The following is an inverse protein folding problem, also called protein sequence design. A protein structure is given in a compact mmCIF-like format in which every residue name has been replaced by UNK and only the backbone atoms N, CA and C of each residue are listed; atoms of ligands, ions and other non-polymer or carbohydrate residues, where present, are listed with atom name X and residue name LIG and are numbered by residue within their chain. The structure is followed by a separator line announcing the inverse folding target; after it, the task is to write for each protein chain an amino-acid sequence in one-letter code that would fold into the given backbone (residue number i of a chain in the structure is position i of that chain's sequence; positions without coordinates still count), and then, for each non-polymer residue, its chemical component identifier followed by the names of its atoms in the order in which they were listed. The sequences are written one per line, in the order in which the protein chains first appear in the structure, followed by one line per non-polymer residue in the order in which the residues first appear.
data_IF_068153127367
#
_entry.id   IF_068153127367
#
_cell.length_a   1.000
_cell.length_b   1.000
_cell.length_c   1.000
_cell.angle_alpha   90.00
_cell.angle_beta   90.00
_cell.angle_gamma   90.00
#
_symmetry.space_group_name_H-M   'P 1'
#
loop_
_entity.id
_entity.type
_entity.pdbx_description
1 polymer ?
#
# COMPACT_ATOMS: atom_id res chain seq x y z
N UNK A 1 18.35 -17.81 -3.49
CA UNK A 1 18.91 -16.30 -3.73
C UNK A 1 17.60 -15.65 -1.98
N UNK A 2 19.28 -15.31 -1.29
CA UNK A 2 18.25 -14.87 -0.31
C UNK A 2 17.64 -13.31 -0.29
N UNK A 3 16.74 -13.23 0.09
CA UNK A 3 16.44 -11.43 -0.03
C UNK A 3 15.66 -11.45 1.42
N UNK A 4 16.72 -10.18 1.98
CA UNK A 4 16.53 -9.84 2.91
C UNK A 4 15.35 -8.90 3.34
N UNK A 5 14.34 -9.02 3.94
CA UNK A 5 13.52 -8.35 4.19
C UNK A 5 12.94 -7.26 5.81
N UNK A 6 14.37 -8.02 6.70
CA UNK A 6 14.15 -7.09 7.51
C UNK A 6 15.63 -6.89 8.23
N UNK A 7 15.81 -6.27 8.64
CA UNK A 7 16.75 -5.66 9.64
C UNK A 7 16.70 -6.27 10.90
N UNK A 8 18.42 -6.52 11.71
CA UNK A 8 18.56 -6.45 13.04
C UNK A 8 18.66 -8.73 13.37
N UNK A 9 19.17 -9.39 12.36
CA UNK A 9 19.78 -10.27 13.25
C UNK A 9 21.49 -10.09 12.50
N UNK A 10 22.43 -10.75 12.91
CA UNK A 10 23.66 -10.88 12.87
C UNK A 10 23.63 -12.09 11.87
N UNK A 11 23.59 -12.04 10.68
CA UNK A 11 23.42 -13.48 9.84
C UNK A 11 25.01 -13.19 9.36
N UNK A 12 25.59 -14.48 9.25
CA UNK A 12 26.56 -14.85 8.90
C UNK A 12 26.36 -14.66 7.14
N UNK A 13 25.37 -14.13 6.55
CA UNK A 13 25.50 -14.32 5.04
C UNK A 13 25.47 -13.15 4.66
N UNK A 14 25.67 -12.57 3.71
CA UNK A 14 25.96 -11.04 3.38
C UNK A 14 24.71 -11.37 1.82
N UNK A 15 23.64 -10.40 2.18
CA UNK A 15 22.42 -11.09 1.33
C UNK A 15 22.81 -10.63 -0.17
N UNK A 16 22.73 -11.17 -1.57
CA UNK A 16 22.95 -10.67 -2.91
C UNK A 16 22.29 -9.35 -3.17
N UNK A 17 21.23 -9.09 -2.48
CA UNK A 17 20.08 -8.53 -2.70
C UNK A 17 19.20 -7.87 -1.29
N UNK A 18 19.40 -6.32 -0.96
CA UNK A 18 18.25 -6.11 -0.03
C UNK A 18 17.58 -4.97 -0.35
N UNK A 19 16.39 -5.21 0.03
CA UNK A 19 15.00 -4.54 -0.42
C UNK A 19 14.22 -3.84 0.95
N UNK A 20 14.75 -2.43 1.03
CA UNK A 20 13.59 -1.68 2.08
C UNK A 20 12.80 -0.76 2.11
N UNK A 21 11.71 -0.50 2.74
CA UNK A 21 10.48 0.33 2.75
C UNK A 21 10.90 1.41 2.90
N UNK A 22 12.42 1.95 3.98
CA UNK A 22 12.63 3.05 4.06
C UNK A 22 14.24 3.31 3.74
N UNK A 23 14.31 4.75 3.14
CA UNK A 23 15.86 4.56 2.66
C UNK A 23 15.51 6.07 3.18
N UNK A 24 16.48 6.15 4.61
CA UNK A 24 16.86 7.97 5.27
C UNK A 24 17.97 8.41 4.47
N UNK A 25 16.97 9.49 3.85
CA UNK A 25 17.61 10.78 3.11
C UNK A 25 18.61 11.92 4.16
N UNK A 26 18.35 11.31 5.60
CA UNK A 26 19.27 12.59 6.48
C UNK A 26 21.04 12.14 6.58
N UNK A 27 21.31 11.22 5.91
CA UNK A 27 23.02 11.06 6.18
C UNK A 27 22.81 10.64 4.15
N UNK A 28 23.95 11.14 3.85
CA UNK A 28 24.58 11.49 2.71
C UNK A 28 25.02 9.44 2.42
N UNK A 29 24.29 8.81 3.17
CA UNK A 29 24.62 7.52 2.84
C UNK A 29 24.25 7.21 1.24
N UNK A 30 25.19 6.81 0.68
CA UNK A 30 25.25 5.79 -0.51
C UNK A 30 25.04 4.57 -0.32
N UNK A 31 23.27 4.06 -0.70
CA UNK A 31 23.68 2.72 -0.69
C UNK A 31 24.30 1.93 -1.72
N UNK A 32 24.67 0.97 -1.30
CA UNK A 32 25.35 -0.22 -1.95
C UNK A 32 24.26 -0.30 -2.89
N UNK A 33 24.86 -0.97 -4.18
CA UNK A 33 24.48 -1.28 -5.59
C UNK A 33 22.99 -2.45 -5.33
N UNK A 34 23.03 -2.94 -4.24
CA UNK A 34 22.43 -3.87 -4.38
C UNK A 34 21.26 -3.82 -3.28
N UNK A 35 20.64 -3.01 -2.82
CA UNK A 35 19.89 -1.56 -2.07
C UNK A 35 19.17 -1.34 -2.80
N UNK A 36 17.40 -1.86 -2.91
CA UNK A 36 16.36 -1.19 -3.64
C UNK A 36 15.27 -0.95 -2.98
N UNK A 37 14.94 0.36 -2.82
CA UNK A 37 13.79 0.71 -2.33
C UNK A 37 12.02 -0.18 -2.49
N UNK A 38 11.44 0.45 -1.70
CA UNK A 38 9.92 -0.96 -1.67
C UNK A 38 8.84 -0.20 -1.15
N UNK A 39 7.86 -0.43 -1.38
CA UNK A 39 6.93 0.62 -0.56
C UNK A 39 5.56 -0.58 -0.52
N UNK A 40 4.51 -0.53 0.77
CA UNK A 40 3.92 -1.50 0.50
C UNK A 40 2.58 -1.28 -0.71
N UNK A 41 1.62 -2.83 -0.66
CA UNK A 41 0.49 -2.64 -1.90
C UNK A 41 -0.54 -3.19 -1.66
N UNK A 42 -1.26 -3.60 -2.05
CA UNK A 42 -2.74 -3.84 -1.80
C UNK A 42 -3.04 -5.16 -3.01
N UNK A 43 -4.01 -5.83 -2.21
CA UNK A 43 -4.82 -6.94 -3.23
C UNK A 43 -5.74 -6.26 -4.29
N UNK A 44 -5.39 -6.93 -5.37
CA UNK A 44 -6.05 -6.25 -6.54
C UNK A 44 -7.38 -6.49 -6.40
N UNK A 45 -7.97 -7.44 -5.73
CA UNK A 45 -9.63 -7.90 -5.68
C UNK A 45 -10.13 -6.89 -4.44
N UNK A 46 -8.93 -6.06 -4.06
CA UNK A 46 -9.77 -4.62 -2.99
C UNK A 46 -9.75 -3.52 -4.02
N UNK A 47 -9.34 -3.11 -5.00
CA UNK A 47 -9.45 -1.95 -6.18
C UNK A 47 -10.59 -2.14 -6.85
N UNK A 48 -11.35 -0.94 -6.59
CA UNK A 48 -12.50 -0.76 -7.36
C UNK A 48 -12.37 -0.89 -8.65
N UNK A 49 -13.14 -0.78 -9.50
CA UNK A 49 -13.07 -1.29 -11.10
C UNK A 49 -13.49 0.14 -11.50
N UNK A 50 -14.13 0.80 -10.84
CA UNK A 50 -15.09 2.26 -11.33
C UNK A 50 -15.07 3.31 -10.23
N UNK A 51 -15.20 4.53 -11.06
CA UNK A 51 -15.26 5.56 -10.09
C UNK A 51 -16.26 5.50 -9.32
N UNK A 52 -16.29 5.52 -7.64
CA UNK A 52 -17.14 5.37 -6.94
C UNK A 52 -18.75 6.75 -6.87
N UNK A 53 -19.88 6.58 -6.54
CA UNK A 53 -20.22 7.78 -6.78
C UNK A 53 -19.88 8.97 -5.29
N UNK A 54 -19.56 9.63 -5.37
CA UNK A 54 -19.44 10.58 -3.58
C UNK A 54 -20.70 10.73 -3.39
N UNK A 55 -20.91 11.24 -2.05
CA UNK A 55 -22.00 11.15 -1.30
C UNK A 55 -21.32 12.54 0.15
N UNK A 56 -20.13 12.73 0.35
CA UNK A 56 -19.67 13.26 1.27
C UNK A 56 -18.18 14.20 0.72
N UNK A 57 -17.76 14.98 1.18
CA UNK A 57 -16.27 15.66 0.88
C UNK A 57 -15.33 15.16 1.41
N UNK A 58 -15.62 14.69 2.95
CA UNK A 58 -14.14 14.14 3.69
C UNK A 58 -15.08 12.96 4.10
N UNK A 59 -14.11 12.05 4.40
CA UNK A 59 -14.07 10.82 5.19
C UNK A 59 -13.85 11.54 6.77
N UNK A 60 -14.96 10.80 7.58
CA UNK A 60 -14.77 10.62 8.96
C UNK A 60 -13.47 10.23 9.97
N UNK A 61 -12.69 9.43 9.08
CA UNK A 61 -11.59 8.79 9.54
C UNK A 61 -10.72 9.52 9.63
N UNK A 62 -9.80 9.76 10.94
CA UNK A 62 -9.29 10.69 11.07
C UNK A 62 -8.06 10.01 11.56
N UNK A 63 -6.69 10.55 10.84
CA UNK A 63 -4.96 9.23 11.26
C UNK A 63 -5.19 9.35 12.83
N UNK A 64 -4.83 9.93 13.47
CA UNK A 64 -4.82 9.95 14.95
C UNK A 64 -5.73 10.39 16.22
N UNK A 65 -6.76 9.96 15.85
CA UNK A 65 -8.25 9.99 16.40
C UNK A 65 -8.86 8.37 16.17
N UNK A 66 -8.48 7.79 17.48
CA UNK A 66 -8.75 5.97 17.58
C UNK A 66 -10.79 5.90 17.50
N UNK A 67 -11.20 7.31 18.22
CA UNK A 67 -12.95 7.33 18.07
C UNK A 67 -13.62 7.46 16.57
N UNK A 68 -12.95 7.58 15.79
CA UNK A 68 -13.46 7.81 14.34
C UNK A 68 -13.30 6.44 13.50
N UNK A 69 -12.78 5.69 14.13
CA UNK A 69 -12.37 4.03 13.50
C UNK A 69 -13.60 3.32 14.16
N UNK A 70 -14.98 3.19 14.08
CA UNK A 70 -15.99 3.18 14.79
C UNK A 70 -16.47 1.69 13.62
N UNK A 71 -15.80 1.22 12.70
CA UNK A 71 -16.39 0.11 11.49
C UNK A 71 -15.89 -1.14 11.92
N UNK A 72 -16.72 -2.10 12.24
CA UNK A 72 -16.87 -3.61 12.43
C UNK A 72 -16.17 -4.38 11.63
N UNK A 73 -16.08 -4.20 10.34
CA UNK A 73 -15.99 -4.82 9.35
C UNK A 73 -15.22 -3.62 8.11
N UNK A 74 -14.32 -4.81 7.68
CA UNK A 74 -13.69 -4.21 6.41
C UNK A 74 -14.18 -3.42 5.36
N UNK A 75 -15.52 -4.14 4.71
CA UNK A 75 -16.25 -3.62 3.86
C UNK A 75 -17.06 -1.88 4.56
N UNK A 76 -17.44 -1.78 5.73
CA UNK A 76 -18.17 -0.64 6.61
C UNK A 76 -16.99 0.19 5.77
N UNK A 77 -15.79 -0.08 6.51
CA UNK A 77 -14.10 0.87 6.49
C UNK A 77 -14.29 0.95 5.61
N UNK A 78 -14.43 0.54 3.96
CA UNK A 78 -13.86 0.61 3.07
C UNK A 78 -15.30 1.46 1.96
N UNK A 79 -16.45 1.24 2.71
CA UNK A 79 -17.71 1.86 1.94
C UNK A 79 -17.25 3.67 2.45
N UNK A 80 -17.05 3.77 3.70
CA UNK A 80 -16.54 5.01 4.05
C UNK A 80 -15.86 5.65 3.51
N UNK A 81 -14.43 4.88 3.04
CA UNK A 81 -13.72 6.01 1.63
C UNK A 81 -14.69 5.98 0.59
N UNK A 82 -15.01 4.99 0.22
CA UNK A 82 -16.24 4.59 -1.55
C UNK A 82 -17.08 5.64 -1.60
N UNK A 83 -17.91 6.34 0.10
CA UNK A 83 -18.52 7.04 -0.05
C UNK A 83 -18.41 8.82 -0.41
N UNK A 84 -17.06 9.02 -0.11
CA UNK A 84 -15.80 10.37 0.48
C UNK A 84 -14.74 10.20 -0.57
N UNK A 85 -15.43 12.01 -1.14
CA UNK A 85 -14.52 12.45 -2.07
C UNK A 85 -12.91 12.51 -1.69
N UNK A 86 -12.54 13.44 -0.75
CA UNK A 86 -11.28 12.71 0.02
C UNK A 86 -11.28 12.19 1.32
N UNK A 87 -9.99 11.76 1.41
CA UNK A 87 -9.74 11.41 3.29
C UNK A 87 -8.41 11.70 3.44
N UNK A 88 -8.31 12.02 5.16
CA UNK A 88 -7.04 12.10 5.48
C UNK A 88 -6.22 10.93 5.66
N UNK A 89 -4.47 11.75 5.23
CA UNK A 89 -3.91 10.51 5.84
C UNK A 89 -2.64 11.74 5.98
N UNK A 90 -1.62 10.99 6.59
CA UNK A 90 -0.17 12.12 7.18
C UNK A 90 0.86 10.31 7.23
N UNK A 91 2.01 11.18 8.06
CA UNK A 91 2.90 11.04 8.30
C UNK A 91 2.52 10.58 10.18
N UNK A 92 2.91 9.27 10.37
CA UNK A 92 2.63 8.68 11.78
C UNK A 92 4.19 8.05 12.37
N UNK A 93 4.28 6.67 12.75
CA UNK A 93 5.12 6.16 13.01
C UNK A 93 6.38 6.27 11.89
N UNK A 94 5.79 5.96 10.59
CA UNK A 94 6.32 6.01 9.82
C UNK A 94 5.59 6.51 8.15
N UNK A 95 6.29 6.73 7.00
CA UNK A 95 6.18 7.38 5.97
C UNK A 95 4.93 6.24 5.69
N UNK A 96 5.05 5.19 5.36
CA UNK A 96 4.12 4.53 4.71
C UNK A 96 3.55 3.30 5.20
N UNK A 97 2.19 3.33 4.98
CA UNK A 97 0.68 2.23 5.48
C UNK A 97 -0.32 1.96 4.47
N UNK A 98 -0.94 1.23 5.22
CA UNK A 98 -1.83 0.91 4.62
C UNK A 98 -2.88 1.52 4.36
N UNK A 99 -3.35 2.68 4.56
CA UNK A 99 -4.24 3.77 4.68
C UNK A 99 -3.99 4.12 3.19
N UNK A 100 -2.81 4.40 2.80
CA UNK A 100 -2.72 5.48 1.49
C UNK A 100 -3.06 4.59 0.27
N UNK A 101 -2.85 3.00 0.28
CA UNK A 101 -3.34 1.70 -0.80
C UNK A 101 -4.95 2.59 -0.73
N UNK A 102 -5.64 1.72 0.18
CA UNK A 102 -6.86 1.78 0.82
C UNK A 102 -7.12 2.51 0.17
N UNK A 103 -6.94 4.17 0.67
CA UNK A 103 -7.92 5.34 -0.11
C UNK A 103 -7.88 5.41 -1.63
N UNK A 104 -6.41 4.88 -2.54
CA UNK A 104 -6.74 5.17 -3.62
C UNK A 104 -7.26 4.25 -4.28
N UNK A 105 -7.49 3.02 -3.58
CA UNK A 105 -8.00 1.58 -4.17
C UNK A 105 -9.51 1.29 -3.64
N UNK A 106 -9.84 2.70 -3.02
CA UNK A 106 -11.41 2.41 -3.05
C UNK A 106 -12.14 3.55 -3.52
N UNK A 107 -11.12 4.38 -4.18
CA UNK A 107 -11.45 5.87 -5.11
C UNK A 107 -11.45 6.86 -4.31
N UNK A 108 -10.85 7.20 -3.17
CA UNK A 108 -11.04 8.10 -2.35
C UNK A 108 -9.61 8.74 -2.99
N UNK A 109 -9.71 10.12 -2.80
CA UNK A 109 -8.47 11.15 -2.87
C UNK A 109 -7.84 11.19 -1.89
N UNK A 110 -6.21 10.98 -1.64
CA UNK A 110 -5.67 10.76 -0.18
C UNK A 110 -5.11 12.73 -0.25
N UNK A 111 -6.20 13.16 1.07
CA UNK A 111 -5.36 14.41 1.19
C UNK A 111 -4.46 14.34 2.45
N UNK A 112 -3.16 14.33 1.64
CA UNK A 112 -1.87 13.84 2.55
C UNK A 112 -1.40 15.01 2.76
N UNK A 113 -1.01 15.88 4.44
CA UNK A 113 -0.99 16.49 5.00
C UNK A 113 1.16 16.89 4.36
N UNK A 114 1.33 15.58 4.69
CA UNK A 114 3.16 15.77 4.49
C UNK A 114 3.70 15.69 3.47
N UNK A 115 3.39 15.20 2.67
CA UNK A 115 3.66 14.36 1.01
C UNK A 115 4.76 15.50 0.74
N UNK A 116 5.01 16.67 0.72
CA UNK A 116 5.43 17.24 0.22
C UNK A 116 7.03 16.82 0.61
N UNK A 117 7.44 17.02 1.71
CA UNK A 117 8.69 16.48 2.67
C UNK A 117 8.87 14.77 2.58
N UNK A 118 8.15 14.24 2.06
CA UNK A 118 8.25 12.63 1.69
C UNK A 118 9.62 12.38 0.72
N UNK A 119 10.76 11.84 1.51
CA UNK A 119 12.00 11.49 0.74
C UNK A 119 11.54 10.99 -0.24
N UNK A 120 12.59 11.27 -1.14
CA UNK A 120 12.33 10.96 -2.85
C UNK A 120 12.12 9.09 -2.67
N UNK A 121 12.98 8.61 -2.26
CA UNK A 121 12.82 7.06 -1.96
C UNK A 121 12.41 6.35 -1.03
N UNK A 122 11.47 7.00 -0.11
CA UNK A 122 10.59 6.42 0.65
C UNK A 122 9.47 6.55 -0.26
N UNK A 123 8.30 5.35 0.20
CA UNK A 123 6.88 5.19 -0.70
C UNK A 123 7.34 5.27 -2.17
N UNK A 124 8.77 4.71 -2.72
CA UNK A 124 9.48 5.02 -3.96
C UNK A 124 8.11 4.82 -5.31
N UNK A 125 7.45 3.58 -4.90
CA UNK A 125 6.46 3.31 -6.54
C UNK A 125 4.72 4.13 -5.80
N UNK A 126 5.02 4.97 -4.97
CA UNK A 126 3.90 5.74 -4.78
C UNK A 126 3.73 7.16 -5.68
N UNK A 127 2.42 7.35 -6.45
CA UNK A 127 2.50 8.35 -7.45
C UNK A 127 2.22 9.97 -6.20
N UNK A 128 3.54 10.06 -5.90
CA UNK A 128 3.58 11.56 -5.18
C UNK A 128 3.07 12.93 -5.94
N UNK A 129 3.32 12.96 -7.34
CA UNK A 129 2.11 13.87 -8.27
C UNK A 129 1.04 13.48 -8.37
N UNK A 130 0.51 12.45 -7.87
CA UNK A 130 -1.26 12.05 -8.23
C UNK A 130 -1.61 12.70 -6.80
N UNK A 131 -0.71 12.75 -5.60
CA UNK A 131 -0.87 12.30 -4.25
C UNK A 131 -1.21 14.51 -3.83
N UNK A 132 0.05 15.07 -4.34
CA UNK A 132 0.10 16.14 -4.43
C UNK A 132 -1.11 17.39 -5.34
N UNK A 133 -1.24 16.43 -6.53
CA UNK A 133 -2.93 17.18 -7.21
C UNK A 133 -3.87 16.65 -6.47
N UNK A 134 -4.22 15.64 -5.68
CA UNK A 134 -5.23 15.30 -4.68
C UNK A 134 -5.19 16.58 -3.62
N UNK A 135 -4.26 16.83 -3.20
CA UNK A 135 -4.07 18.06 -2.37
C UNK A 135 -4.43 19.45 -2.72
N UNK A 136 -4.29 19.92 -4.05
CA UNK A 136 -4.65 20.81 -4.91
C UNK A 136 -6.00 20.78 -4.95
N UNK A 137 -6.77 19.75 -5.49
CA UNK A 137 -8.00 19.64 -5.69
C UNK A 137 -8.96 19.60 -4.34
N UNK A 138 -8.49 19.30 -2.95
CA UNK A 138 -8.76 19.54 -2.00
C UNK A 138 -8.88 21.11 -1.70
N UNK A 139 -7.54 21.52 -1.93
CA UNK A 139 -7.86 23.25 -1.79
C UNK A 139 -9.09 24.29 -2.44
N UNK A 140 -8.79 23.86 -3.98
CA UNK A 140 -9.67 24.17 -4.90
C UNK A 140 -11.16 23.96 -4.80
N UNK A 141 -11.39 22.89 -3.76
CA UNK A 141 -12.99 22.55 -3.38
C UNK A 141 -13.51 22.02 -2.74
N UNK A 142 -12.43 22.20 -1.40
CA UNK A 142 -12.63 21.71 -0.12
C UNK A 142 -14.79 22.11 0.50
N UNK A 143 -14.48 23.40 0.28
CA UNK A 143 -15.94 24.40 0.75
C UNK A 143 -16.85 24.51 -0.71
N UNK A 144 -16.80 23.72 -1.45
CA UNK A 144 -17.35 23.37 -2.63
C UNK A 144 -18.27 22.18 -2.36
N UNK A 145 -20.12 22.42 -2.76
CA UNK A 145 -21.23 21.47 -2.82
C UNK A 145 -20.52 20.29 -3.39
N UNK A 146 -20.76 18.73 -2.94
CA UNK A 146 -20.69 17.85 -3.30
C UNK A 146 -21.32 17.46 -4.69
N UNK A 147 -22.38 18.31 -5.37
CA UNK A 147 -22.99 17.81 -6.10
C UNK A 147 -22.80 18.85 -7.66
N UNK A 148 -21.51 19.75 -7.45
CA UNK A 148 -20.88 20.89 -8.13
C UNK A 148 -20.24 19.88 -9.71
N UNK A 149 -21.34 19.76 -10.85
CA UNK A 149 -20.27 19.11 -11.47
C UNK A 149 -18.96 19.42 -11.95
N UNK A 150 -18.07 20.51 -11.99
CA UNK A 150 -16.72 20.75 -12.30
C UNK A 150 -16.11 20.10 -11.17
N UNK A 151 -16.52 20.42 -9.75
CA UNK A 151 -15.74 19.39 -8.97
C UNK A 151 -15.69 17.72 -9.06
N UNK A 152 -17.38 17.21 -9.87
CA UNK A 152 -17.35 15.57 -9.85
C UNK A 152 -16.47 15.39 -10.90
N UNK A 153 -16.33 16.88 -12.42
CA UNK A 153 -15.79 15.99 -13.43
C UNK A 153 -14.30 16.30 -12.88
N UNK A 154 -13.44 17.10 -12.55
CA UNK A 154 -12.10 16.77 -11.77
C UNK A 154 -11.42 16.15 -11.30
N UNK A 155 -12.81 15.65 -9.96
CA UNK A 155 -12.00 14.37 -9.12
C UNK A 155 -12.39 13.86 -9.87
N UNK A 156 -13.36 13.19 -10.01
CA UNK A 156 -13.64 11.79 -10.31
C UNK A 156 -12.75 11.46 -11.53
N UNK A 157 -11.94 12.03 -12.74
CA UNK A 157 -11.03 11.87 -13.57
C UNK A 157 -9.57 11.73 -12.87
N UNK A 158 -9.51 12.36 -11.79
CA UNK A 158 -8.38 11.99 -10.68
C UNK A 158 -8.57 10.83 -9.74
N UNK A 159 -9.24 10.47 -9.82
CA UNK A 159 -9.80 9.07 -8.83
C UNK A 159 -9.73 8.24 -9.60
N UNK A 160 -9.94 8.19 -11.23
CA UNK A 160 -9.64 7.29 -11.96
C UNK A 160 -8.08 7.29 -12.48
N UNK A 161 -7.51 8.15 -12.33
CA UNK A 161 -5.68 7.64 -12.95
C UNK A 161 -5.89 7.30 -11.08
N UNK A 162 -5.91 7.71 -10.55
CA UNK A 162 -5.16 6.83 -8.50
C UNK A 162 -5.74 5.43 -9.17
N UNK A 163 -7.00 5.26 -9.59
CA UNK A 163 -7.50 4.14 -9.85
C UNK A 163 -6.81 2.80 -10.67
N UNK A 164 -6.09 3.51 -11.75
CA UNK A 164 -5.42 2.71 -13.11
C UNK A 164 -4.06 2.50 -12.67
N UNK A 165 -3.12 3.77 -11.70
CA UNK A 165 -2.36 3.51 -11.14
C UNK A 165 -1.82 2.77 -10.19
N UNK A 166 -2.97 2.36 -9.12
CA UNK A 166 -2.75 1.63 -8.04
C UNK A 166 -3.05 -0.56 -8.91
N UNK A 167 -3.51 -0.24 -9.50
CA UNK A 167 -3.75 -1.79 -9.92
C UNK A 167 -2.62 -1.99 -11.52
N UNK A 168 -2.26 -0.55 -11.76
CA UNK A 168 -0.83 -1.30 -12.76
C UNK A 168 0.52 -1.49 -11.88
N UNK A 169 0.61 -0.56 -10.88
CA UNK A 169 1.68 -0.43 -9.81
C UNK A 169 1.83 -0.88 -8.44
N UNK A 170 0.63 -0.54 -7.68
CA UNK A 170 0.50 -0.99 -6.21
C UNK A 170 0.28 -2.39 -5.72
N UNK A 171 -0.40 -2.98 -7.00
CA UNK A 171 -0.93 -4.45 -6.67
C UNK A 171 0.44 -5.49 -5.80
N UNK A 172 -0.17 -6.77 -4.90
CA UNK A 172 0.88 -7.47 -4.56
C UNK A 172 1.32 -8.19 -5.94
N UNK A 173 0.85 -8.52 -6.99
CA UNK A 173 1.31 -9.30 -7.98
C UNK A 173 2.56 -8.21 -8.37
N UNK A 174 1.95 -6.55 -8.84
CA UNK A 174 3.12 -5.66 -9.20
C UNK A 174 4.17 -5.53 -8.37
N UNK A 175 4.31 -5.42 -7.00
CA UNK A 175 5.24 -5.51 -6.21
C UNK A 175 6.35 -7.04 -6.16
N UNK A 176 5.70 -8.13 -6.49
CA UNK A 176 6.21 -9.44 -6.09
C UNK A 176 7.33 -9.10 -7.84
N UNK A 177 6.28 -9.21 -8.82
CA UNK A 177 7.31 -8.65 -10.16
C UNK A 177 8.50 -7.61 -9.90
N UNK A 178 7.91 -6.14 -9.00
CA UNK A 178 9.39 -5.90 -8.64
C UNK A 178 10.19 -6.27 -8.05
N UNK A 179 10.05 -6.83 -6.66
CA UNK A 179 11.15 -8.03 -6.44
C UNK A 179 12.23 -8.66 -7.04
N UNK A 180 11.05 -9.33 -8.28
CA UNK A 180 11.58 -10.65 -8.61
C UNK A 180 12.67 -9.73 -10.11
N UNK A 181 12.23 -8.67 -10.39
CA UNK A 181 13.17 -7.82 -11.69
C UNK A 181 14.18 -7.44 -11.06
N UNK A 182 14.12 -6.65 -9.64
CA UNK A 182 15.59 -6.17 -9.07
C UNK A 182 16.17 -7.25 -8.63
N UNK A 183 15.93 -8.65 -8.42
CA UNK A 183 16.64 -9.23 -7.99
C UNK A 183 17.08 -10.53 -9.18
N UNK A 184 16.98 -10.08 -10.18
CA UNK A 184 16.93 -10.93 -11.96
C UNK A 184 16.88 -12.26 -11.44
N UNK A 185 15.56 -12.59 -11.27
CA UNK A 185 14.73 -13.68 -10.83
C UNK A 185 13.26 -13.71 -11.34
N UNK A 186 13.31 -13.24 -12.89
CA UNK A 186 12.02 -13.56 -13.34
C UNK A 186 11.37 -14.31 -13.90
N UNK A 187 12.68 -15.21 -14.40
CA UNK A 187 12.52 -16.84 -15.10
C UNK A 187 11.97 -17.71 -14.08
N UNK A 188 12.14 -17.54 -12.82
CA UNK A 188 12.05 -18.85 -11.77
C UNK A 188 10.67 -18.97 -11.82
N UNK A 189 10.26 -20.44 -11.99
CA UNK A 189 9.23 -21.05 -11.38
C UNK A 189 8.96 -21.91 -10.42
N UNK A 190 10.17 -21.46 -9.08
CA UNK A 190 9.82 -22.07 -7.87
C UNK A 190 10.46 -21.02 -7.05
N UNK A 191 9.59 -20.77 -5.75
CA UNK A 191 9.91 -19.80 -4.95
C UNK A 191 10.26 -20.37 -3.17
N UNK A 192 10.88 -20.46 -2.63
CA UNK A 192 11.04 -20.82 -1.54
C UNK A 192 10.90 -19.42 -0.24
N UNK A 193 9.55 -19.35 0.10
CA UNK A 193 9.66 -17.89 1.05
C UNK A 193 9.95 -18.23 2.71
N UNK A 194 11.53 -17.56 3.00
CA UNK A 194 11.78 -17.65 4.51
C UNK A 194 11.11 -16.61 5.18
N UNK A 195 10.43 -16.85 5.79
CA UNK A 195 9.15 -15.81 6.45
C UNK A 195 9.66 -15.78 8.47
N UNK A 196 9.56 -14.92 9.16
CA UNK A 196 9.56 -14.47 10.66
C UNK A 196 7.76 -15.27 11.14
N UNK A 197 8.07 -15.66 12.01
CA UNK A 197 6.60 -16.13 13.44
C UNK A 197 5.69 -14.63 13.39
N UNK A 198 6.11 -13.80 13.55
CA UNK A 198 5.26 -13.22 13.63
C UNK A 198 5.35 -11.74 12.01
N UNK A 199 3.77 -11.67 11.41
CA UNK A 199 3.56 -10.73 10.50
C UNK A 199 4.09 -9.41 10.65
N UNK A 200 4.43 -9.14 9.30
CA UNK A 200 4.45 -7.95 8.97
C UNK A 200 3.82 -7.20 7.87
N UNK A 201 2.89 -6.34 7.76
CA UNK A 201 2.41 -6.12 6.22
C UNK A 201 3.29 -6.32 5.26
N UNK A 202 4.69 -5.49 5.05
CA UNK A 202 5.10 -5.85 3.95
C UNK A 202 5.68 -7.11 3.46
N UNK A 203 6.07 -8.28 4.48
CA UNK A 203 6.13 -9.76 3.95
C UNK A 203 5.24 -9.93 3.80
N UNK A 204 3.93 -10.10 4.54
CA UNK A 204 2.82 -10.43 3.90
C UNK A 204 2.20 -10.01 2.62
N UNK A 205 1.99 -8.60 1.50
CA UNK A 205 1.95 -8.37 1.06
C UNK A 205 2.78 -9.18 0.04
N UNK A 206 4.33 -9.42 -0.01
CA UNK A 206 5.23 -9.67 -1.32
C UNK A 206 4.68 -11.22 -1.13
N UNK A 207 4.55 -11.99 -0.30
CA UNK A 207 4.11 -13.30 -0.18
C UNK A 207 2.98 -13.35 -1.09
N UNK A 208 1.82 -12.46 -0.65
CA UNK A 208 0.38 -12.81 -1.30
C UNK A 208 0.82 -12.51 -2.86
N UNK A 209 1.86 -11.75 -3.01
CA UNK A 209 1.95 -11.31 -4.65
C UNK A 209 2.40 -12.69 -5.62
N UNK A 210 3.74 -13.05 -4.64
CA UNK A 210 4.21 -14.39 -5.00
C UNK A 210 3.51 -15.77 -4.88
N UNK A 211 2.64 -15.57 -4.19
CA UNK A 211 1.28 -16.82 -4.19
C UNK A 211 0.69 -16.66 -5.33
N UNK A 212 0.19 -15.35 -5.63
CA UNK A 212 -0.25 -15.23 -6.87
C UNK A 212 0.03 -16.00 -8.26
N UNK A 213 1.32 -15.29 -8.38
CA UNK A 213 1.86 -15.64 -9.41
C UNK A 213 2.34 -16.89 -9.83
N UNK A 214 2.87 -17.61 -8.78
CA UNK A 214 3.52 -19.20 -8.68
C UNK A 214 2.57 -19.97 -8.18
N UNK A 215 1.46 -19.95 -7.52
CA UNK A 215 0.56 -20.80 -7.27
C UNK A 215 1.33 -21.23 -5.76
N UNK A 216 0.89 -23.52 -6.41
CA UNK A 216 1.84 -24.04 -5.35
C UNK A 216 3.25 -24.02 -5.14
N UNK A 217 3.43 -23.24 -6.48
CA UNK A 217 5.47 -23.07 -6.25
C UNK A 217 5.89 -22.42 -5.46
N UNK A 218 5.10 -21.69 -5.00
CA UNK A 218 5.63 -20.76 -3.90
C UNK A 218 5.54 -21.71 -2.28
N UNK A 219 6.51 -21.87 -1.81
CA UNK A 219 6.57 -22.41 -0.50
C UNK A 219 6.80 -21.21 0.58
N UNK A 220 6.42 -21.04 1.38
CA UNK A 220 6.33 -20.24 2.51
C UNK A 220 6.78 -21.11 3.87
N UNK A 221 7.50 -20.87 4.91
CA UNK A 221 8.84 -21.21 6.05
C UNK A 221 8.75 -20.40 7.07
N UNK A 222 8.53 -20.38 7.95
CA UNK A 222 7.01 -21.46 8.62
C UNK A 222 5.63 -20.62 7.62
N UNK A 223 4.98 -21.44 7.38
CA UNK A 223 3.71 -21.66 7.13
C UNK A 223 2.89 -20.00 7.70
N UNK A 224 2.57 -18.98 6.97
CA UNK A 224 2.20 -17.91 6.87
C UNK A 224 0.35 -18.36 7.08
N UNK A 225 -0.06 -18.58 8.11
CA UNK A 225 -1.50 -19.05 8.44
C UNK A 225 -2.65 -18.00 8.14
N UNK A 226 -2.49 -16.98 7.76
CA UNK A 226 -2.95 -15.82 7.88
C UNK A 226 -3.24 -15.14 6.28
N UNK A 227 -2.54 -15.56 5.34
CA UNK A 227 -2.62 -15.46 4.19
C UNK A 227 -3.58 -16.03 3.62
N UNK A 228 -3.72 -17.73 4.23
CA UNK A 228 -4.75 -18.63 3.55
C UNK A 228 -5.86 -18.95 4.11
N UNK A 229 -6.92 -18.34 3.15
CA UNK A 229 -7.97 -19.06 3.52
C UNK A 229 -8.36 -20.56 4.25
N UNK A 230 -8.67 -20.04 5.87
CA UNK A 230 -9.11 -21.26 6.33
C UNK A 230 -10.19 -21.57 6.70
N UNK A 231 -10.94 -22.76 6.46
CA UNK A 231 -12.46 -22.86 6.81
C UNK A 231 -13.06 -22.55 8.24
N UNK A 232 -11.71 -22.26 9.02
CA UNK A 232 -12.21 -21.86 10.68
C UNK A 232 -11.12 -20.77 11.25
N UNK A 233 -10.70 -20.16 10.00
CA UNK A 233 -9.88 -19.44 10.74
C UNK A 233 -11.01 -17.34 11.15
N UNK A 234 -10.40 -17.39 11.90
CA UNK A 234 -11.10 -15.91 12.25
C UNK A 234 -10.09 -14.95 11.77
N UNK A 235 -10.52 -14.21 10.66
CA UNK A 235 -9.99 -13.06 9.94
C UNK A 235 -9.89 -11.74 11.03
N UNK A 236 -10.73 -11.86 11.95
CA UNK A 236 -10.94 -10.65 12.96
C UNK A 236 -9.89 -10.14 13.17
N UNK A 237 -8.78 -11.35 13.97
CA UNK A 237 -7.23 -10.72 14.49
C UNK A 237 -6.38 -10.34 13.81
N UNK A 238 -6.20 -10.46 12.45
CA UNK A 238 -5.31 -9.96 11.44
C UNK A 238 -5.34 -8.36 11.31
N UNK A 239 -6.34 -7.56 11.59
CA UNK A 239 -6.70 -6.36 11.14
C UNK A 239 -7.00 -5.64 12.65
N UNK A 240 -5.65 -4.87 12.86
CA UNK A 240 -4.98 -4.59 13.81
C UNK A 240 -6.55 -3.63 14.71
N UNK A 241 -6.41 -3.99 16.07
CA UNK A 241 -7.22 -3.75 17.03
C UNK A 241 -6.32 -2.83 17.91
#
# INVERSE_FOLDING_TARGET
VYIDLFLMSQILFTPKVIIRGYISPKNNIQYPKNVFPITFSIPEEKILTSVPIKKKMMSTLIPWNKSTYIFNTEDAYYNEYRNSMFGLTCLKAGWDCMRHYELMANGCIPYFLDIQECPKNTMFLLPKDLLIKGNELYFKYHNTDITNTYLLSECNHHIKNLLDYTRQHLTTKAIANYVLQKTNHEDVNKILYIGTEQPDYLSTLILHGLKIKFGTNCHDIPRQNHIYKTEHGDISKIWGK
#
